data_IF_939192714192
#
_entry.id   IF_939192714192
#
_cell.length_a   1.000
_cell.length_b   1.000
_cell.length_c   1.000
_cell.angle_alpha   90.00
_cell.angle_beta   90.00
_cell.angle_gamma   90.00
#
_symmetry.space_group_name_H-M   'P 1'
#
loop_
_entity.id
_entity.type
_entity.pdbx_description
1 polymer ?
#
# COMPACT_ATOMS: atom_id res chain seq x y z
N UNK A 1 -6.03 0.66 16.16
CA UNK A 1 -7.04 -0.50 15.72
C UNK A 1 -5.86 -1.30 15.00
N UNK A 2 -6.81 -2.58 14.51
CA UNK A 2 -6.24 -3.21 13.47
C UNK A 2 -7.11 -3.30 12.20
N UNK A 3 -6.80 -3.25 11.03
CA UNK A 3 -8.15 -3.81 10.21
C UNK A 3 -7.92 -5.54 9.27
N UNK A 4 -8.36 -5.73 9.65
CA UNK A 4 -8.59 -7.54 9.40
C UNK A 4 -8.53 -7.03 7.77
N UNK A 5 -7.55 -6.74 6.83
CA UNK A 5 -7.46 -6.62 5.17
C UNK A 5 -7.63 -7.36 4.57
N UNK A 6 -7.41 -9.15 4.86
CA UNK A 6 -7.62 -10.27 4.27
C UNK A 6 -9.12 -10.84 3.97
N UNK A 7 -9.62 -10.12 5.13
CA UNK A 7 -11.46 -10.56 5.09
C UNK A 7 -12.26 -9.64 4.38
N UNK A 8 -11.52 -8.29 3.92
CA UNK A 8 -11.57 -7.69 3.49
C UNK A 8 -11.81 -7.70 1.41
N UNK A 9 -11.16 -8.60 1.40
CA UNK A 9 -10.72 -8.98 -0.19
C UNK A 9 -11.70 -9.94 -0.75
N UNK A 10 -11.72 -9.48 -2.23
CA UNK A 10 -12.24 -10.35 -2.99
C UNK A 10 -11.65 -10.09 -4.18
N UNK A 11 -10.70 -11.08 -5.05
CA UNK A 11 -9.53 -11.02 -5.78
C UNK A 11 -10.62 -10.80 -7.09
N UNK A 12 -11.23 -11.47 -7.43
CA UNK A 12 -12.36 -11.27 -8.70
C UNK A 12 -13.28 -10.16 -8.87
N UNK A 13 -13.25 -9.06 -7.75
CA UNK A 13 -13.30 -7.40 -8.14
C UNK A 13 -13.07 -7.06 -6.69
N UNK A 14 -11.74 -6.41 -7.52
CA UNK A 14 -10.73 -5.21 -6.71
C UNK A 14 -11.53 -4.11 -6.69
N UNK A 15 -12.56 -3.53 -7.61
CA UNK A 15 -13.43 -2.53 -7.41
C UNK A 15 -14.78 -2.60 -6.15
N UNK A 16 -15.30 -3.57 -6.08
CA UNK A 16 -16.38 -3.93 -4.84
C UNK A 16 -15.08 -4.18 -3.32
N UNK A 17 -13.86 -4.54 -3.71
CA UNK A 17 -12.64 -4.26 -2.70
C UNK A 17 -12.45 -3.02 -2.18
N UNK A 18 -12.25 -2.24 -3.06
CA UNK A 18 -11.88 -1.20 -2.89
C UNK A 18 -12.72 -0.32 -1.97
N UNK A 19 -14.03 -0.29 -2.82
CA UNK A 19 -15.49 0.04 -1.58
C UNK A 19 -15.23 0.23 0.13
N UNK A 20 -15.33 -1.49 0.10
CA UNK A 20 -14.94 -1.91 1.43
C UNK A 20 -13.52 -1.23 2.28
N UNK A 21 -12.49 -0.86 1.60
CA UNK A 21 -11.76 -0.75 1.86
C UNK A 21 -11.95 1.11 2.58
N UNK A 22 -12.24 1.26 1.55
CA UNK A 22 -12.60 2.82 1.73
C UNK A 22 -13.47 3.07 3.19
N UNK A 23 -14.51 2.08 3.50
CA UNK A 23 -15.76 2.45 4.06
C UNK A 23 -14.93 2.13 5.36
N UNK A 24 -13.96 0.92 5.32
CA UNK A 24 -13.50 0.29 6.62
C UNK A 24 -12.23 1.60 7.22
N UNK A 25 -11.93 2.43 6.38
CA UNK A 25 -10.86 3.37 6.88
C UNK A 25 -11.23 4.62 7.07
N UNK A 26 -13.03 4.83 7.46
CA UNK A 26 -13.36 6.21 7.31
C UNK A 26 -12.97 6.93 8.93
N UNK A 27 -13.04 5.95 9.88
CA UNK A 27 -12.79 6.26 10.93
C UNK A 27 -11.17 6.78 11.44
N UNK A 28 -10.29 6.60 10.42
CA UNK A 28 -8.78 6.28 10.85
C UNK A 28 -7.95 7.87 10.59
N UNK A 29 -7.51 8.27 11.40
CA UNK A 29 -7.15 9.71 11.67
C UNK A 29 -5.69 9.46 10.90
N UNK A 30 -5.38 9.89 9.63
CA UNK A 30 -3.90 9.95 9.35
C UNK A 30 -2.87 10.25 10.46
N UNK A 31 -2.80 11.16 10.87
CA UNK A 31 -2.18 12.01 11.83
C UNK A 31 -1.84 10.88 13.83
N UNK A 32 -3.29 10.38 14.19
CA UNK A 32 -3.17 9.61 15.53
C UNK A 32 -2.42 8.16 15.09
N UNK A 33 -2.91 7.63 13.71
CA UNK A 33 -2.77 6.06 13.23
C UNK A 33 -1.83 6.29 11.81
N UNK A 34 -0.68 7.25 11.84
CA UNK A 34 -0.17 6.95 10.22
C UNK A 34 0.14 5.77 9.90
N UNK A 35 0.63 4.67 10.45
CA UNK A 35 1.01 3.16 10.00
C UNK A 35 0.09 2.92 9.38
N UNK A 36 -1.76 2.11 10.13
CA UNK A 36 -2.51 1.80 9.49
C UNK A 36 -2.98 2.22 8.88
N UNK A 37 -3.16 4.01 8.41
CA UNK A 37 -3.62 4.87 7.22
C UNK A 37 -2.67 4.02 6.28
N UNK A 38 -1.73 4.32 6.27
CA UNK A 38 -0.51 3.73 5.19
C UNK A 38 -1.00 2.59 4.68
N UNK A 39 -0.78 1.53 5.77
CA UNK A 39 -1.05 0.29 5.37
C UNK A 39 -2.50 0.22 4.63
N UNK A 40 -3.63 0.69 5.06
CA UNK A 40 -4.97 1.17 3.79
C UNK A 40 -4.72 1.64 3.12
N UNK A 41 -4.30 2.56 2.64
CA UNK A 41 -4.30 3.33 1.15
C UNK A 41 -3.10 2.17 0.08
N UNK A 42 -2.37 1.40 0.75
CA UNK A 42 -1.27 0.51 -0.15
C UNK A 42 -2.58 -0.09 -0.20
N UNK A 43 -2.97 -1.04 0.23
CA UNK A 43 -4.40 -1.85 -0.22
C UNK A 43 -5.00 -1.48 -1.61
N UNK A 44 -5.63 0.27 -1.22
CA UNK A 44 -6.34 0.88 -1.95
C UNK A 44 -5.15 0.97 -3.64
N UNK A 45 -4.25 1.24 -3.16
CA UNK A 45 -3.08 1.22 -4.40
C UNK A 45 -3.26 -0.32 -5.18
N UNK A 46 -3.42 -1.37 -4.37
CA UNK A 46 -3.29 -2.62 -5.21
C UNK A 46 -4.46 -2.59 -5.96
N UNK A 47 -5.70 -2.81 -5.60
CA UNK A 47 -6.87 -2.25 -6.47
C UNK A 47 -7.01 -1.66 -7.68
N UNK A 48 -6.71 -0.84 -7.51
CA UNK A 48 -6.15 0.08 -8.40
C UNK A 48 -5.53 -0.20 -9.88
N UNK A 49 -3.86 -0.74 -9.07
CA UNK A 49 -3.16 -1.69 -9.99
C UNK A 49 -3.81 -2.56 -10.58
N UNK A 50 -4.54 -3.62 -10.25
CA UNK A 50 -4.78 -4.43 -10.72
C UNK A 50 -5.96 -4.64 -11.55
N UNK A 51 -6.81 -3.47 -11.59
CA UNK A 51 -7.62 -3.10 -12.91
C UNK A 51 -6.55 -2.01 -13.79
N UNK A 52 -5.42 -1.92 -14.04
CA UNK A 52 -4.65 -1.28 -14.82
C UNK A 52 -4.29 0.59 -14.66
N UNK A 53 -5.35 0.69 -13.19
CA UNK A 53 -5.18 2.33 -13.07
C UNK A 53 -3.68 2.40 -12.31
N UNK A 54 -2.60 2.67 -12.94
CA UNK A 54 -0.94 2.28 -12.44
C UNK A 54 -1.01 3.80 -12.38
N UNK A 55 -1.42 4.58 -12.80
CA UNK A 55 -1.12 6.05 -12.54
C UNK A 55 -1.76 7.13 -11.63
N UNK A 56 -3.18 6.41 -10.83
CA UNK A 56 -3.88 6.63 -9.81
C UNK A 56 -3.44 5.95 -8.73
N UNK A 57 -2.62 4.82 -9.15
CA UNK A 57 -2.05 3.85 -8.15
C UNK A 57 -0.80 4.60 -7.38
N UNK A 58 0.20 4.87 -8.26
CA UNK A 58 1.39 5.82 -8.45
C UNK A 58 0.87 7.11 -7.42
N UNK A 59 0.00 7.67 -7.61
CA UNK A 59 -0.72 8.83 -7.01
C UNK A 59 -1.12 8.50 -6.04
N UNK A 60 -1.25 7.93 -5.50
CA UNK A 60 -2.18 7.33 -4.55
C UNK A 60 -0.60 6.51 -3.18
N UNK A 61 0.09 6.39 -3.67
CA UNK A 61 1.46 6.28 -2.99
C UNK A 61 2.24 7.09 -2.70
N UNK A 62 2.27 8.24 -3.48
CA UNK A 62 3.10 9.14 -3.41
C UNK A 62 2.37 10.44 -2.71
N UNK A 63 1.22 10.33 -2.31
CA UNK A 63 0.30 11.38 -1.28
C UNK A 63 0.93 10.62 0.06
N UNK A 64 0.78 9.05 0.33
CA UNK A 64 0.92 8.88 2.13
C UNK A 64 2.89 8.55 2.57
N UNK A 65 3.57 9.26 1.05
CA UNK A 65 4.85 9.31 2.10
C UNK A 65 5.39 10.84 2.56
N UNK A 66 3.87 11.61 2.60
CA UNK A 66 4.34 12.63 3.25
C UNK A 66 4.19 12.35 4.81
N UNK A 67 3.52 10.68 5.32
CA UNK A 67 3.17 10.25 6.58
C UNK A 67 4.23 9.39 6.84
N UNK A 68 5.04 9.03 5.92
CA UNK A 68 6.37 8.64 6.31
C UNK A 68 7.18 9.31 8.17
N UNK A 69 7.57 8.82 8.79
CA UNK A 69 8.03 8.96 9.59
C UNK A 69 8.60 7.43 10.34
N UNK A 70 9.39 7.36 11.85
CA UNK A 70 10.07 5.88 11.76
C UNK A 70 9.20 5.07 12.58
N UNK A 71 7.95 6.06 13.32
CA UNK A 71 6.41 5.12 13.56
C UNK A 71 6.11 4.11 12.81
N UNK A 72 6.20 5.15 11.14
CA UNK A 72 5.39 4.51 10.01
C UNK A 72 5.96 2.75 9.29
N UNK A 73 6.21 1.47 10.84
CA UNK A 73 7.20 0.63 10.33
C UNK A 73 6.78 -0.36 9.30
N UNK A 74 5.25 -0.74 9.63
CA UNK A 74 4.90 -2.05 8.31
C UNK A 74 4.39 -0.88 6.88
N UNK A 75 3.58 -0.05 7.59
CA UNK A 75 3.18 0.91 5.82
C UNK A 75 4.10 1.15 5.22
N UNK A 76 5.59 1.62 5.68
CA UNK A 76 6.40 1.66 4.62
C UNK A 76 6.92 0.80 3.83
N UNK A 77 7.32 -0.59 4.02
CA UNK A 77 7.32 -1.84 3.90
C UNK A 77 6.13 -2.03 2.36
N UNK A 78 4.84 -2.25 3.23
CA UNK A 78 3.85 -2.32 2.04
C UNK A 78 3.64 -1.59 1.22
N UNK A 79 4.17 -0.30 1.11
CA UNK A 79 4.37 0.82 0.09
C UNK A 79 5.28 0.19 -0.61
N UNK A 80 6.11 0.10 -0.69
CA UNK A 80 7.14 -0.16 -1.86
C UNK A 80 6.57 -1.92 -1.92
N UNK A 81 6.47 -2.45 -0.99
CA UNK A 81 5.30 -3.91 -2.02
C UNK A 81 4.69 -3.41 -2.92
N UNK A 82 3.66 -2.84 -3.04
CA UNK A 82 2.42 -2.09 -3.78
C UNK A 82 3.23 -1.46 -5.15
N UNK A 83 4.19 -0.26 -4.47
CA UNK A 83 4.85 0.63 -5.78
C UNK A 83 5.47 -0.98 -6.84
N UNK A 84 6.32 -1.61 -6.32
CA UNK A 84 6.56 -2.53 -7.38
C UNK A 84 5.87 -3.75 -7.71
N UNK A 85 5.13 -3.92 -6.91
CA UNK A 85 3.41 -4.42 -8.15
C UNK A 85 3.29 -4.03 -8.96
N UNK A 86 2.97 -2.27 -8.90
CA UNK A 86 1.89 -1.60 -9.75
C UNK A 86 3.34 -1.30 -10.78
N UNK A 87 4.58 -1.51 -10.84
CA UNK A 87 5.31 -1.12 -12.05
C UNK A 87 5.89 -2.45 -12.14
N UNK A 88 5.44 -3.31 -11.61
CA UNK A 88 5.45 -4.89 -12.50
C UNK A 88 4.60 -5.20 -13.33
N UNK A 89 3.23 -4.80 -12.75
CA UNK A 89 2.30 -4.87 -13.48
C UNK A 89 1.86 -4.09 -14.83
N UNK A 90 2.89 -3.09 -14.84
CA UNK A 90 2.72 -1.75 -16.11
C UNK A 90 4.47 -1.99 -16.85
N UNK A 91 4.89 -3.16 -16.55
CA UNK A 91 5.87 -3.79 -17.57
C UNK A 91 7.25 -3.56 -17.33
N UNK A 92 7.48 -2.27 -16.19
CA UNK A 92 8.37 -1.33 -15.71
C UNK A 92 9.51 -2.44 -14.52
N UNK A 93 10.03 -3.20 -14.90
CA UNK A 93 10.61 -4.58 -14.17
C UNK A 93 11.81 -3.72 -13.59
N UNK A 94 12.67 -2.94 -14.17
CA UNK A 94 13.68 -2.57 -13.65
C UNK A 94 13.29 -2.01 -11.82
N UNK A 95 12.33 -0.46 -12.28
CA UNK A 95 12.00 0.02 -11.18
C UNK A 95 10.95 -1.00 -10.10
N UNK A 96 10.32 -2.06 -10.61
CA UNK A 96 9.99 -2.85 -9.17
C UNK A 96 10.85 -3.41 -8.74
N UNK A 97 12.20 -4.26 -9.10
CA UNK A 97 13.08 -4.49 -8.69
C UNK A 97 13.65 -3.64 -7.49
N UNK A 98 13.62 -2.32 -8.01
CA UNK A 98 14.08 -1.32 -7.11
C UNK A 98 13.89 -1.62 -5.67
N UNK A 99 12.57 -1.09 -6.06
CA UNK A 99 11.24 -1.61 -4.72
C UNK A 99 11.31 -2.41 -3.99
N UNK A 100 11.31 -3.61 -4.20
CA UNK A 100 11.40 -4.80 -3.67
C UNK A 100 12.55 -4.67 -2.59
N UNK A 101 13.81 -4.45 -3.78
CA UNK A 101 14.93 -4.37 -2.61
C UNK A 101 14.57 -3.53 -1.34
N UNK A 102 14.20 -2.59 -1.35
CA UNK A 102 13.48 -1.45 -0.74
C UNK A 102 13.14 -1.82 0.05
N UNK A 103 12.14 -2.86 -0.17
CA UNK A 103 11.13 -2.91 0.77
C UNK A 103 11.89 -4.54 1.64
N UNK A 104 12.68 -5.23 1.18
CA UNK A 104 12.99 -5.87 1.56
C UNK A 104 14.17 -5.66 2.98
N UNK A 105 15.12 -4.14 2.34
CA UNK A 105 16.00 -3.99 3.84
C UNK A 105 15.74 -3.09 4.98
N UNK A 106 14.03 -2.82 4.28
CA UNK A 106 13.37 -2.15 5.49
C UNK A 106 13.13 -3.28 6.40
N UNK A 107 12.76 -4.72 6.18
CA UNK A 107 11.91 -5.65 6.83
C UNK A 107 13.01 -6.05 7.68
N UNK A 108 14.68 -6.21 7.06
CA UNK A 108 15.58 -6.80 8.12
C UNK A 108 16.06 -5.55 8.79
N UNK A 109 15.58 -4.44 8.64
CA UNK A 109 15.99 -3.17 9.45
C UNK A 109 15.37 -3.26 10.72
N UNK A 110 13.58 -3.60 10.66
CA UNK A 110 12.69 -3.51 11.43
C UNK A 110 12.59 -4.67 12.49
N UNK A 111 13.73 -5.44 11.97
CA UNK A 111 13.72 -7.10 12.43
C UNK A 111 14.22 -6.96 13.96
N UNK A 112 15.06 -5.82 14.41
CA UNK A 112 15.88 -5.96 15.12
C UNK A 112 15.28 -5.10 16.64
#
# INVERSE_FOLDING_TARGET
MSIPFDELWNYDDPAATEGKLREAGAGIDPVGEPDLHVQLQTQIARTLSLRGRFEEAHALLDQVESLFTPAVVVGRIRHQLERGRTFNSAGENAKAIECFREALNRAEDGGH
#
